data_IF_712517446200
#
_entry.id   IF_712517446200
#
_cell.length_a   1.000
_cell.length_b   1.000
_cell.length_c   1.000
_cell.angle_alpha   90.00
_cell.angle_beta   90.00
_cell.angle_gamma   90.00
#
_symmetry.space_group_name_H-M   'P 1'
#
loop_
_entity.id
_entity.type
_entity.pdbx_description
1 polymer ?
#
# COMPACT_ATOMS: atom_id res chain seq x y z
N UNK A 1 -15.59 -27.50 -36.42
CA UNK A 1 -15.23 -27.30 -34.96
C UNK A 1 -13.18 -27.71 -35.19
N UNK A 2 -12.67 -26.60 -34.28
CA UNK A 2 -11.31 -26.88 -33.88
C UNK A 2 -10.82 -28.09 -32.89
N UNK A 3 -11.62 -28.94 -32.60
CA UNK A 3 -11.03 -29.83 -31.54
C UNK A 3 -10.49 -29.49 -30.02
N UNK A 4 -11.09 -27.96 -29.70
CA UNK A 4 -10.28 -27.59 -28.66
C UNK A 4 -11.36 -28.35 -27.25
N UNK A 5 -10.70 -28.45 -26.43
CA UNK A 5 -11.26 -29.57 -25.03
C UNK A 5 -10.90 -28.75 -24.00
N UNK A 6 -11.65 -27.74 -23.60
CA UNK A 6 -11.18 -26.85 -21.99
C UNK A 6 -11.14 -28.00 -20.90
N UNK A 7 -10.00 -27.61 -20.28
CA UNK A 7 -10.42 -28.34 -18.45
C UNK A 7 -11.59 -27.61 -18.10
N UNK A 8 -11.95 -28.37 -16.89
CA UNK A 8 -13.52 -27.65 -16.20
C UNK A 8 -13.02 -27.09 -15.56
N UNK A 9 -11.96 -26.62 -15.44
CA UNK A 9 -11.55 -25.73 -14.08
C UNK A 9 -10.55 -24.27 -14.33
N UNK A 10 -10.00 -23.59 -12.97
CA UNK A 10 -9.59 -22.31 -13.82
C UNK A 10 -8.38 -22.80 -14.94
N UNK A 11 -7.60 -23.78 -14.84
CA UNK A 11 -7.24 -24.18 -15.92
C UNK A 11 -7.32 -23.81 -17.01
N UNK A 12 -8.21 -23.75 -18.17
CA UNK A 12 -8.57 -23.65 -19.00
C UNK A 12 -8.22 -22.13 -19.00
N UNK A 13 -8.04 -21.33 -18.38
CA UNK A 13 -8.02 -19.73 -18.58
C UNK A 13 -6.06 -19.67 -18.76
N UNK A 14 -5.49 -20.81 -18.47
CA UNK A 14 -4.13 -21.30 -18.81
C UNK A 14 -3.66 -21.08 -20.48
N UNK A 15 -3.18 -20.16 -21.20
CA UNK A 15 -2.72 -20.04 -22.60
C UNK A 15 -0.62 -19.68 -22.71
N UNK A 16 -0.49 -20.63 -23.52
CA UNK A 16 0.74 -20.52 -23.68
C UNK A 16 1.84 -21.03 -22.85
N UNK A 17 3.10 -20.86 -22.50
CA UNK A 17 4.20 -21.34 -21.92
C UNK A 17 4.12 -19.93 -21.01
N UNK A 18 3.56 -20.34 -19.40
CA UNK A 18 4.67 -19.06 -18.68
C UNK A 18 6.07 -18.91 -18.31
N UNK A 19 6.45 -17.89 -18.24
CA UNK A 19 7.47 -17.05 -17.42
C UNK A 19 7.88 -18.46 -16.52
N UNK A 20 8.30 -19.19 -16.64
CA UNK A 20 9.25 -19.76 -15.26
C UNK A 20 9.77 -19.43 -14.24
N UNK A 21 10.61 -18.21 -14.70
CA UNK A 21 11.57 -17.71 -13.67
C UNK A 21 11.08 -16.62 -12.94
N UNK A 22 10.04 -15.90 -13.59
CA UNK A 22 9.41 -15.35 -12.68
C UNK A 22 7.88 -15.53 -11.85
N UNK A 23 7.31 -17.19 -12.28
CA UNK A 23 6.75 -17.87 -11.33
C UNK A 23 7.66 -18.29 -10.25
N UNK A 24 8.26 -18.69 -10.10
CA UNK A 24 9.35 -19.37 -9.40
C UNK A 24 9.74 -18.52 -8.56
N UNK A 25 9.89 -16.86 -8.88
CA UNK A 25 10.30 -16.00 -7.86
C UNK A 25 8.87 -15.36 -7.02
N UNK A 26 7.62 -15.92 -7.39
CA UNK A 26 6.35 -15.81 -6.71
C UNK A 26 6.41 -16.24 -5.14
N UNK A 27 7.00 -17.61 -5.55
CA UNK A 27 7.04 -18.61 -4.49
C UNK A 27 7.37 -18.81 -2.95
N UNK A 28 9.05 -17.23 -2.65
CA UNK A 28 8.93 -16.59 -1.28
C UNK A 28 8.48 -15.85 -0.92
N UNK A 29 7.38 -15.18 -2.03
CA UNK A 29 6.00 -14.31 -1.65
C UNK A 29 5.38 -14.65 -0.81
N UNK A 30 4.58 -15.69 -1.20
CA UNK A 30 3.26 -16.45 -0.88
C UNK A 30 3.76 -17.50 0.40
N UNK A 31 5.10 -17.89 0.28
CA UNK A 31 5.10 -19.04 1.81
C UNK A 31 5.72 -18.06 2.53
N UNK A 32 5.91 -16.65 2.51
CA UNK A 32 5.76 -16.14 3.84
C UNK A 32 4.69 -15.37 3.95
N UNK A 33 2.99 -15.06 3.27
CA UNK A 33 1.78 -14.43 3.62
C UNK A 33 1.74 -15.75 4.07
N UNK A 34 1.89 -16.98 3.67
CA UNK A 34 1.37 -18.21 4.45
C UNK A 34 1.60 -18.54 5.68
N UNK A 35 2.96 -18.45 6.20
CA UNK A 35 3.57 -18.46 7.10
C UNK A 35 3.28 -17.80 8.42
N UNK A 36 3.08 -16.45 8.19
CA UNK A 36 2.29 -15.36 8.67
C UNK A 36 0.71 -15.36 8.95
N UNK A 37 -0.52 -16.10 8.24
CA UNK A 37 -1.46 -15.99 7.94
C UNK A 37 -2.48 -14.74 7.78
N UNK A 38 -3.01 -14.95 7.03
CA UNK A 38 -3.99 -13.89 6.91
C UNK A 38 -4.42 -12.60 7.84
N UNK A 39 -4.99 -13.46 8.88
CA UNK A 39 -5.75 -12.71 10.21
C UNK A 39 -4.58 -11.64 10.78
N UNK A 40 -3.55 -12.04 11.09
CA UNK A 40 -1.83 -11.71 11.55
C UNK A 40 -1.27 -10.34 10.19
N UNK A 41 -1.55 -10.67 9.30
CA UNK A 41 -1.61 -9.84 7.95
C UNK A 41 -2.50 -8.44 7.90
N UNK A 42 -4.05 -8.61 8.23
CA UNK A 42 -4.91 -7.84 8.37
C UNK A 42 -4.96 -6.88 9.30
N UNK A 43 -4.08 -7.85 10.65
CA UNK A 43 -4.56 -6.75 12.27
C UNK A 43 -3.54 -5.84 11.66
N UNK A 44 -1.84 -6.44 11.47
CA UNK A 44 -1.03 -5.79 11.40
C UNK A 44 -1.29 -4.26 10.42
N UNK A 45 -2.02 -4.49 9.48
CA UNK A 45 -2.31 -4.15 7.95
C UNK A 45 -3.17 -2.70 8.85
N UNK A 46 -4.27 -3.06 9.79
CA UNK A 46 -5.15 -1.95 10.54
C UNK A 46 -4.81 -1.24 11.18
N UNK A 47 -3.39 -1.70 12.28
CA UNK A 47 -2.41 -1.27 13.22
C UNK A 47 -1.89 -0.04 12.39
N UNK A 48 -1.36 -0.21 11.44
CA UNK A 48 -0.11 0.40 10.76
C UNK A 48 -0.98 1.22 9.93
N UNK A 49 -2.01 1.49 9.53
CA UNK A 49 -3.26 2.11 8.74
C UNK A 49 -3.76 3.01 10.10
N UNK A 50 -3.91 2.96 11.38
CA UNK A 50 -4.25 3.61 11.83
C UNK A 50 -3.82 4.52 12.92
N UNK A 51 -2.26 3.81 12.88
CA UNK A 51 -0.96 5.02 13.57
C UNK A 51 -1.35 6.19 12.55
N UNK A 52 -1.02 5.86 10.86
CA UNK A 52 -1.03 6.68 10.12
C UNK A 52 -2.30 7.91 9.68
N UNK A 53 -3.53 7.27 10.26
CA UNK A 53 -4.48 8.18 10.33
C UNK A 53 -4.68 9.05 12.05
N UNK A 54 -4.34 8.30 12.87
CA UNK A 54 -3.97 8.94 14.10
C UNK A 54 -3.02 10.36 14.08
N UNK A 55 -1.48 10.06 13.52
CA UNK A 55 -0.92 10.83 13.16
C UNK A 55 -1.19 11.99 12.08
N UNK A 56 -1.69 11.38 11.32
CA UNK A 56 -2.18 12.48 10.00
C UNK A 56 -3.28 13.42 10.73
N UNK A 57 -4.67 12.98 11.63
CA UNK A 57 -5.35 14.06 12.34
C UNK A 57 -4.67 14.98 13.00
N UNK A 58 -4.17 14.74 14.22
CA UNK A 58 -2.91 15.48 15.10
C UNK A 58 -1.94 16.42 14.04
N UNK A 59 -1.51 15.83 13.34
CA UNK A 59 -0.30 16.67 12.79
C UNK A 59 -0.44 17.32 11.33
N UNK A 60 -1.09 16.55 10.93
CA UNK A 60 -1.09 17.13 9.18
C UNK A 60 -2.51 17.88 9.15
N UNK A 61 -3.80 17.25 9.32
CA UNK A 61 -4.98 18.10 9.20
C UNK A 61 -4.44 19.34 9.86
N UNK A 62 -4.12 20.06 11.15
CA UNK A 62 -3.86 21.52 11.27
C UNK A 62 -3.53 22.51 10.41
N UNK A 63 -2.61 21.83 9.48
CA UNK A 63 -1.60 22.38 8.21
C UNK A 63 -2.54 22.28 6.79
N UNK A 64 -3.81 22.09 6.74
CA UNK A 64 -4.62 22.21 5.52
C UNK A 64 -4.74 20.84 4.91
N UNK A 65 -3.88 19.48 5.08
CA UNK A 65 -4.13 18.29 4.49
C UNK A 65 -5.66 17.92 4.35
N UNK A 66 -5.82 17.23 3.62
CA UNK A 66 -7.18 16.57 3.52
C UNK A 66 -6.84 14.81 3.44
N UNK A 67 -7.57 14.36 4.50
CA UNK A 67 -7.33 12.99 4.10
C UNK A 67 -8.36 12.14 3.22
N UNK A 68 -7.98 11.39 2.16
CA UNK A 68 -8.85 10.93 1.35
C UNK A 68 -9.36 9.48 1.54
N UNK A 69 -8.53 8.49 2.10
CA UNK A 69 -8.91 7.26 2.93
C UNK A 69 -9.85 7.34 3.95
N UNK A 70 -11.06 6.57 4.39
CA UNK A 70 -12.16 6.65 5.32
C UNK A 70 -11.28 6.23 6.55
N UNK A 71 -11.61 7.03 7.78
CA UNK A 71 -10.89 6.69 9.07
C UNK A 71 -11.86 5.31 9.51
N UNK A 72 -13.08 4.89 8.92
CA UNK A 72 -13.27 3.77 9.46
C UNK A 72 -12.04 2.43 8.56
N UNK A 73 -11.66 1.87 10.15
CA UNK A 73 -10.96 0.65 9.26
C UNK A 73 -11.82 -0.67 8.50
N UNK A 74 -12.73 -0.70 8.77
CA UNK A 74 -13.68 -1.56 7.97
C UNK A 74 -13.42 -1.15 6.42
N UNK A 75 -13.49 -0.19 5.99
CA UNK A 75 -13.70 0.36 4.94
C UNK A 75 -12.26 1.46 4.33
N UNK A 76 -11.03 0.38 4.73
CA UNK A 76 -9.84 0.71 3.77
C UNK A 76 -8.87 -0.36 4.16
N UNK A 77 -7.96 -0.76 3.21
CA UNK A 77 -7.43 -1.72 2.94
C UNK A 77 -6.13 -1.39 3.57
N UNK A 78 -4.62 -1.62 2.99
CA UNK A 78 -3.15 -1.17 3.74
C UNK A 78 -2.57 0.01 2.98
N UNK A 79 -3.10 1.51 2.67
CA UNK A 79 -2.87 2.09 2.31
C UNK A 79 -3.92 3.27 2.91
N UNK A 80 -3.14 4.41 2.99
CA UNK A 80 -3.51 5.95 3.47
C UNK A 80 -2.94 6.88 2.34
N UNK A 81 -4.00 7.53 1.98
CA UNK A 81 -4.18 8.66 1.21
C UNK A 81 -4.61 10.26 1.39
N UNK A 82 -3.49 11.31 1.50
CA UNK A 82 -3.74 12.52 1.94
C UNK A 82 -3.99 13.06 0.71
N UNK A 83 -4.35 14.34 0.82
CA UNK A 83 -4.37 15.28 -0.33
C UNK A 83 -3.45 16.42 -0.23
N UNK A 84 -3.31 17.30 -0.94
CA UNK A 84 -2.60 18.61 -1.15
C UNK A 84 -2.29 19.01 -2.21
N UNK A 85 -2.59 20.81 -2.78
CA UNK A 85 -2.42 20.92 -4.31
C UNK A 85 -1.17 21.02 -4.36
N UNK A 86 0.14 21.17 -3.70
CA UNK A 86 1.26 20.89 -3.71
C UNK A 86 2.13 19.11 -4.04
N UNK A 87 1.15 18.36 -3.81
CA UNK A 87 1.20 16.95 -3.52
C UNK A 87 2.02 16.44 -4.50
N UNK A 88 1.84 16.89 -5.81
CA UNK A 88 3.62 16.16 -6.55
C UNK A 88 5.04 16.80 -6.23
N UNK A 89 5.11 18.16 -5.90
CA UNK A 89 6.48 18.58 -5.09
C UNK A 89 6.65 18.24 -3.81
N UNK A 90 5.80 17.62 -2.99
CA UNK A 90 5.96 17.19 -1.86
C UNK A 90 6.10 15.89 -1.65
N UNK A 91 5.76 14.75 -2.58
CA UNK A 91 5.98 13.80 -3.04
C UNK A 91 7.51 13.73 -3.42
N UNK A 92 7.83 14.41 -4.17
CA UNK A 92 9.58 14.66 -4.67
C UNK A 92 10.54 14.92 -3.55
N UNK A 93 9.93 15.59 -2.39
CA UNK A 93 10.92 15.90 -1.25
C UNK A 93 10.79 15.26 -0.48
N UNK A 94 9.67 14.06 -0.07
CA UNK A 94 9.42 12.70 0.55
C UNK A 94 10.77 11.73 -0.13
N UNK A 95 10.43 11.43 -1.43
CA UNK A 95 11.81 10.77 -2.07
C UNK A 95 13.19 11.11 -1.78
N UNK A 96 13.72 12.03 -1.69
CA UNK A 96 14.62 12.74 -1.63
C UNK A 96 14.98 12.48 -0.19
N UNK A 97 14.06 12.73 0.69
CA UNK A 97 14.51 11.80 2.17
C UNK A 97 14.72 10.52 2.74
N UNK A 98 13.90 9.92 1.66
CA UNK A 98 14.08 8.42 1.82
C UNK A 98 12.57 7.97 1.87
N UNK A 99 12.07 8.30 1.96
CA UNK A 99 10.22 7.83 2.03
C UNK A 99 9.86 8.03 0.73
N UNK A 100 9.25 6.42 0.56
CA UNK A 100 9.07 6.34 -1.15
C UNK A 100 7.60 6.10 -1.08
N UNK A 101 6.53 7.57 -1.10
CA UNK A 101 5.01 7.45 -1.63
C UNK A 101 5.03 7.27 -3.09
N UNK A 102 3.42 7.03 -3.36
CA UNK A 102 3.11 7.28 -4.85
C UNK A 102 2.36 8.49 -4.95
N UNK A 103 2.32 9.41 -5.72
CA UNK A 103 1.74 10.15 -6.37
C UNK A 103 0.53 10.04 -7.21
N UNK A 104 -0.54 10.83 -6.90
CA UNK A 104 -1.93 10.25 -7.40
C UNK A 104 -2.64 11.73 -7.85
N UNK A 105 -2.96 11.49 -9.02
CA UNK A 105 -3.33 13.01 -9.74
C UNK A 105 -4.69 13.02 -9.43
N UNK A 106 -5.27 14.45 -8.82
CA UNK A 106 -4.57 15.19 -8.90
C UNK A 106 -3.71 15.77 -8.22
N UNK A 107 -3.67 15.39 -6.82
CA UNK A 107 -3.68 16.00 -5.65
C UNK A 107 -3.10 15.26 -4.63
N UNK A 108 -2.91 13.74 -4.38
CA UNK A 108 -3.11 12.98 -3.75
C UNK A 108 -1.52 12.23 -3.43
N UNK A 109 -1.14 11.91 -2.52
CA UNK A 109 0.02 11.33 -2.35
C UNK A 109 -0.42 10.06 -1.21
N UNK A 110 0.04 8.89 -1.51
CA UNK A 110 -0.60 7.55 -1.22
C UNK A 110 0.95 6.88 -0.15
N UNK A 111 0.45 6.25 0.79
CA UNK A 111 1.44 5.22 1.59
C UNK A 111 0.76 4.13 1.58
N UNK A 112 1.58 3.94 0.96
CA UNK A 112 1.74 2.01 0.74
C UNK A 112 2.06 1.55 2.07
N UNK A 113 1.19 0.89 2.98
CA UNK A 113 1.69 0.06 3.90
C UNK A 113 1.77 -1.27 4.36
N UNK A 114 2.67 -2.03 3.49
CA UNK A 114 3.23 -3.72 3.40
C UNK A 114 3.09 -4.17 5.13
N UNK A 115 2.08 -4.76 5.97
CA UNK A 115 2.65 -5.19 6.72
C UNK A 115 3.81 -6.37 6.80
N UNK A 116 3.87 -6.96 5.99
CA UNK A 116 5.35 -7.92 6.10
C UNK A 116 6.18 -7.17 5.95
N UNK A 117 6.48 -6.35 5.80
CA UNK A 117 7.81 -5.63 5.16
C UNK A 117 7.77 -4.23 6.28
N UNK A 118 7.03 -3.44 6.35
CA UNK A 118 6.44 -2.26 6.91
C UNK A 118 6.57 -1.93 8.39
N UNK A 119 7.54 -1.58 9.33
CA UNK A 119 7.75 -1.36 10.58
C UNK A 119 6.39 -0.16 11.49
N UNK A 120 6.36 -0.06 12.04
CA UNK A 120 5.07 0.71 12.83
C UNK A 120 6.60 2.38 12.91
N UNK A 121 7.80 2.41 13.74
CA UNK A 121 8.52 3.40 13.02
C UNK A 121 8.56 3.92 11.54
N UNK A 122 8.65 3.01 10.65
CA UNK A 122 8.49 3.59 9.16
C UNK A 122 6.98 4.47 8.90
N UNK A 123 6.31 4.07 9.55
CA UNK A 123 5.09 4.68 9.40
C UNK A 123 5.09 6.81 10.01
N UNK A 124 6.35 6.45 11.88
CA UNK A 124 5.95 7.85 12.15
C UNK A 124 6.99 8.35 11.59
N UNK A 125 8.14 8.33 10.89
CA UNK A 125 9.04 8.60 10.22
C UNK A 125 8.63 9.77 9.30
N UNK A 126 7.67 8.37 8.59
CA UNK A 126 7.33 9.00 6.99
C UNK A 126 6.20 10.28 7.67
N UNK A 127 5.35 9.87 8.85
CA UNK A 127 4.60 11.57 8.94
C UNK A 127 5.07 12.51 9.45
N UNK A 128 6.13 12.41 10.14
CA UNK A 128 6.97 13.78 11.02
C UNK A 128 7.40 14.03 9.71
N UNK A 129 7.94 13.64 8.89
CA UNK A 129 8.59 14.18 7.54
C UNK A 129 7.57 15.54 6.66
N UNK A 130 6.56 14.63 6.82
CA UNK A 130 4.96 15.36 6.08
C UNK A 130 5.02 16.32 7.10
N UNK A 131 5.21 16.51 8.32
CA UNK A 131 4.62 17.09 8.80
C UNK A 131 5.65 18.93 8.66
N UNK A 132 7.01 18.00 8.16
CA UNK A 132 7.73 19.00 8.20
C UNK A 132 7.39 20.13 6.52
N UNK A 133 6.65 19.55 5.65
CA UNK A 133 6.56 20.09 4.33
C UNK A 133 5.35 20.79 4.57
N UNK A 134 4.28 21.02 5.46
CA UNK A 134 3.20 22.16 5.80
C UNK A 134 3.73 23.21 6.38
#
# INVERSE_FOLDING_TARGET
>A
DQGYDPQPDMRAWLSGTPSILSMAAIEPGVAMIAQAGMPAVRDKSCALTALAVDLFDEWLAPQGWVLATPRDPGRRGSHVTVARADAQEVTKRLVESGVIPDFRRPDGIRLGLAPLTTRFVDVYDAMVRMAQYG
#
